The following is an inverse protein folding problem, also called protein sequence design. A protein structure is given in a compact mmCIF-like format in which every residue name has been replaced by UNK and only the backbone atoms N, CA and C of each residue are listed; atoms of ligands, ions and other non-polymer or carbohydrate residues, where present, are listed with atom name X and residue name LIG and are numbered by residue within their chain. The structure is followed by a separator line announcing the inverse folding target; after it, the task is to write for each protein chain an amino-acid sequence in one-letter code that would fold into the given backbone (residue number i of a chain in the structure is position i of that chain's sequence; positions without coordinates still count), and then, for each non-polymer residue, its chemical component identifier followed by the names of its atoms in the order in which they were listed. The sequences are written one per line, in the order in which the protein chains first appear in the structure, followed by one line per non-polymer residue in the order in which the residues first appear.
data_IF_757084576791
#
_entry.id   IF_757084576791
#
_cell.length_a   1.000
_cell.length_b   1.000
_cell.length_c   1.000
_cell.angle_alpha   90.00
_cell.angle_beta   90.00
_cell.angle_gamma   90.00
#
_symmetry.space_group_name_H-M   'P 1'
#
loop_
_entity.id
_entity.type
_entity.pdbx_description
1 polymer ?
#
# COMPACT_ATOMS: atom_id res chain seq x y z
N UNK A 1 -8.97 7.10 5.91
CA UNK A 1 -10.17 6.95 7.25
C UNK A 1 -9.94 6.05 8.25
N UNK A 2 -10.30 6.50 9.49
CA UNK A 2 -9.84 5.59 10.51
C UNK A 2 -10.80 4.25 10.70
N UNK A 3 -10.85 3.87 10.48
CA UNK A 3 -11.62 2.10 9.99
C UNK A 3 -10.32 0.96 10.38
N UNK A 4 -11.08 -0.19 10.68
CA UNK A 4 -10.13 -1.22 11.23
C UNK A 4 -9.83 -1.74 9.79
N UNK A 5 -9.97 -1.78 8.78
CA UNK A 5 -9.83 -1.96 7.05
C UNK A 5 -8.33 -1.28 6.90
N UNK A 6 -8.22 0.00 7.20
CA UNK A 6 -7.17 0.92 6.50
C UNK A 6 -6.03 0.72 8.62
N UNK A 7 -6.36 0.12 9.49
CA UNK A 7 -5.41 0.03 10.49
C UNK A 7 -4.75 -0.92 9.93
N UNK A 8 -5.55 -2.41 9.05
CA UNK A 8 -4.32 -3.25 8.61
C UNK A 8 -3.44 -2.82 7.53
N UNK A 9 -4.21 -2.02 6.50
CA UNK A 9 -2.56 -1.62 6.23
C UNK A 9 -1.78 -0.72 6.47
N UNK A 10 -2.01 -0.22 7.47
CA UNK A 10 -0.72 0.67 8.40
C UNK A 10 -0.19 -0.21 9.08
N UNK A 11 -0.76 -1.32 9.74
CA UNK A 11 0.05 -2.37 10.12
C UNK A 11 0.68 -3.43 9.40
N UNK A 12 0.52 -3.52 8.14
CA UNK A 12 1.49 -4.11 7.56
C UNK A 12 2.36 -3.38 7.22
N UNK A 13 2.29 -2.09 7.14
CA UNK A 13 3.47 -1.55 6.43
C UNK A 13 4.03 -0.88 7.33
N UNK A 14 3.86 -0.98 8.54
CA UNK A 14 4.89 -0.48 9.86
C UNK A 14 5.73 -1.65 9.95
N UNK A 15 5.31 -3.00 9.85
CA UNK A 15 5.76 -4.38 9.78
C UNK A 15 6.68 -4.44 8.77
N UNK A 16 6.92 -4.15 7.56
CA UNK A 16 7.46 -3.98 6.26
C UNK A 16 8.38 -3.38 6.68
N UNK A 17 7.90 -1.94 7.07
CA UNK A 17 9.40 -0.99 7.33
C UNK A 17 10.52 -1.42 8.80
N UNK A 18 9.55 -2.06 9.99
CA UNK A 18 10.42 -2.40 10.56
C UNK A 18 11.24 -4.08 10.56
N UNK A 19 11.04 -4.69 9.91
CA UNK A 19 11.30 -5.77 8.53
C UNK A 19 12.69 -5.34 8.47
N UNK A 20 12.60 -4.10 7.71
CA UNK A 20 13.88 -3.56 6.42
C UNK A 20 15.04 -2.88 7.60
N UNK A 21 13.82 -1.70 8.27
CA UNK A 21 14.92 -1.19 9.44
C UNK A 21 14.63 -0.95 10.45
N UNK A 22 14.85 -1.69 11.64
CA UNK A 22 14.59 -1.74 12.67
C UNK A 22 14.16 -0.43 13.42
N UNK A 23 15.19 0.54 13.26
CA UNK A 23 15.56 1.56 14.28
C UNK A 23 14.76 2.96 13.22
N UNK A 24 13.88 2.46 12.19
CA UNK A 24 12.99 3.28 11.24
C UNK A 24 12.17 3.95 12.05
N UNK A 25 12.10 5.71 11.89
CA UNK A 25 10.71 6.08 12.25
C UNK A 25 9.68 6.17 11.61
N UNK A 26 8.68 5.39 12.46
CA UNK A 26 7.37 5.52 11.79
C UNK A 26 6.15 6.61 12.02
N UNK A 27 5.82 7.22 11.34
CA UNK A 27 4.61 8.18 11.76
C UNK A 27 3.61 8.23 10.97
N UNK A 28 2.41 8.56 12.12
CA UNK A 28 1.00 7.57 11.16
C UNK A 28 0.18 8.73 11.71
N UNK A 29 -0.60 9.61 10.34
CA UNK A 29 -1.91 9.86 10.77
C UNK A 29 -2.86 9.50 9.73
N UNK A 30 -4.32 9.61 10.09
CA UNK A 30 -5.59 8.82 9.86
C UNK A 30 -6.35 10.71 9.25
N UNK A 31 -6.40 10.65 7.90
CA UNK A 31 -7.07 11.41 7.32
C UNK A 31 -8.62 12.15 7.51
N UNK A 32 -9.37 11.57 8.68
CA UNK A 32 -10.62 11.78 9.13
C UNK A 32 -11.15 10.37 9.77
N UNK A 33 -12.17 10.62 10.09
CA UNK A 33 -13.11 9.38 10.80
C UNK A 33 -14.86 9.16 9.86
N UNK A 34 -15.13 9.83 8.73
CA UNK A 34 -15.60 10.22 8.31
C UNK A 34 -15.59 9.99 6.49
N UNK A 35 -16.54 9.18 5.54
CA UNK A 35 -16.61 9.12 4.25
C UNK A 35 -15.30 10.50 3.50
N UNK A 36 -15.31 11.57 3.58
CA UNK A 36 -14.77 12.55 3.20
C UNK A 36 -13.85 12.49 3.36
N UNK A 37 -12.94 11.62 4.42
CA UNK A 37 -11.28 11.37 4.37
C UNK A 37 -10.94 10.70 2.96
N UNK A 38 -11.87 10.29 1.90
CA UNK A 38 -11.70 9.61 0.97
C UNK A 38 -10.93 10.51 -0.16
N UNK A 39 -11.79 11.90 -0.38
CA UNK A 39 -11.54 12.79 -1.35
C UNK A 39 -11.77 14.25 -0.55
N UNK A 40 -10.59 14.19 0.03
CA UNK A 40 -9.72 14.97 0.12
C UNK A 40 -8.29 16.01 -0.25
N UNK A 41 -7.71 16.01 -1.30
CA UNK A 41 -6.10 15.96 -1.42
C UNK A 41 -5.78 17.40 -0.79
N UNK A 42 -6.06 18.39 -0.40
CA UNK A 42 -5.91 19.47 0.37
C UNK A 42 -4.85 19.18 1.86
N UNK A 43 -6.21 18.11 2.34
CA UNK A 43 -5.72 17.39 3.71
C UNK A 43 -4.48 16.79 3.82
N UNK A 44 -4.85 15.62 2.32
CA UNK A 44 -3.78 15.06 2.16
C UNK A 44 -2.65 15.29 2.14
N UNK A 45 -2.39 16.50 1.65
CA UNK A 45 -1.16 17.51 1.17
C UNK A 45 -0.66 17.67 2.27
N UNK A 46 -1.59 18.37 3.55
CA UNK A 46 -1.25 19.18 4.61
C UNK A 46 -0.91 17.87 5.48
N UNK A 47 -1.05 16.71 5.43
CA UNK A 47 -0.71 15.53 6.85
C UNK A 47 0.61 15.41 6.30
N UNK A 48 0.87 15.28 4.95
CA UNK A 48 2.14 14.65 4.06
C UNK A 48 3.23 15.37 4.40
N UNK A 49 2.90 17.05 4.09
CA UNK A 49 3.80 17.60 4.48
C UNK A 49 4.01 17.96 6.20
N UNK A 50 3.12 17.90 6.92
CA UNK A 50 3.46 17.76 8.36
C UNK A 50 4.36 16.52 8.80
N UNK A 51 4.54 15.52 8.16
CA UNK A 51 4.94 14.03 8.12
C UNK A 51 6.84 14.12 7.95
N UNK A 52 6.75 15.09 6.31
CA UNK A 52 7.92 15.45 6.25
C UNK A 52 8.88 16.36 6.94
N UNK A 53 7.97 17.33 7.70
CA UNK A 53 8.64 18.16 8.51
C UNK A 53 9.16 17.76 10.00
N UNK A 54 8.46 16.49 10.08
CA UNK A 54 9.33 15.42 10.70
C UNK A 54 10.33 14.08 10.81
N UNK A 55 10.91 14.80 9.25
CA UNK A 55 11.79 13.74 8.87
C UNK A 55 11.15 12.84 8.05
N UNK A 56 10.03 12.33 7.76
CA UNK A 56 9.87 11.80 6.70
C UNK A 56 10.28 11.81 5.34
N UNK A 57 10.91 10.57 5.12
CA UNK A 57 11.24 10.48 3.20
C UNK A 57 10.74 10.02 2.71
N UNK A 58 9.70 8.90 2.80
CA UNK A 58 8.43 8.17 1.90
C UNK A 58 7.50 8.33 2.42
N UNK A 59 6.63 8.35 1.89
CA UNK A 59 4.99 8.10 2.70
C UNK A 59 4.45 7.59 1.63
N UNK A 60 3.92 6.52 2.26
CA UNK A 60 2.51 5.58 1.85
C UNK A 60 0.90 6.06 2.13
N UNK A 61 0.78 6.06 1.59
CA UNK A 61 -0.96 6.24 1.29
C UNK A 61 -2.10 5.60 1.44
N UNK A 62 -3.15 5.07 2.22
CA UNK A 62 -4.08 4.50 2.09
C UNK A 62 -5.10 5.33 2.29
N UNK A 63 -5.68 5.87 1.11
CA UNK A 63 -6.79 6.99 1.54
C UNK A 63 -7.30 7.69 0.29
N UNK A 64 -7.37 6.91 -0.54
CA UNK A 64 -8.33 7.61 -1.85
C UNK A 64 -7.75 8.46 -2.60
N UNK A 65 -8.82 9.35 -2.95
CA UNK A 65 -8.02 10.21 -4.02
C UNK A 65 -7.85 11.24 -2.86
N UNK A 66 -8.12 11.18 -1.76
CA UNK A 66 -6.63 12.25 -0.64
C UNK A 66 -5.38 11.62 -1.27
N UNK A 67 -5.66 10.56 -1.69
CA UNK A 67 -3.90 10.31 -1.79
C UNK A 67 -2.99 11.29 -2.81
N UNK A 68 -3.74 11.80 -3.52
CA UNK A 68 -3.00 12.33 -4.90
C UNK A 68 -2.83 13.54 -4.02
N UNK A 69 -3.02 14.25 -2.85
CA UNK A 69 -2.36 15.33 -2.33
C UNK A 69 -1.31 15.31 -1.48
N UNK A 70 -1.08 13.30 -1.46
CA UNK A 70 0.00 12.66 -0.38
C UNK A 70 1.03 12.93 -1.48
N UNK A 71 1.06 12.31 -2.68
CA UNK A 71 2.06 12.04 -3.72
C UNK A 71 2.57 13.42 -4.09
N UNK A 72 1.46 14.63 -4.57
CA UNK A 72 2.02 16.10 -5.17
C UNK A 72 2.92 16.45 -3.93
N UNK A 73 2.27 16.38 -2.59
CA UNK A 73 3.37 17.19 -1.68
C UNK A 73 4.96 16.31 -1.47
N UNK A 74 4.67 15.62 -1.55
CA UNK A 74 5.94 14.63 -1.65
C UNK A 74 7.03 14.79 -2.79
N UNK A 75 6.14 14.79 -3.91
CA UNK A 75 7.11 15.02 -5.05
C UNK A 75 7.40 16.55 -4.85
N UNK A 76 6.33 17.60 -5.03
CA UNK A 76 7.30 18.99 -4.54
C UNK A 76 8.28 19.13 -3.24
N UNK A 77 8.25 18.09 -2.82
CA UNK A 77 9.16 18.16 -1.59
C UNK A 77 10.58 17.64 -2.11
N UNK A 78 10.58 16.94 -2.97
CA UNK A 78 11.85 16.33 -3.78
C UNK A 78 11.87 14.74 -2.83
N UNK A 79 10.57 14.58 -1.94
CA UNK A 79 10.61 13.05 -1.85
C UNK A 79 9.87 12.24 -2.30
N UNK A 80 9.70 11.20 -1.49
CA UNK A 80 9.27 9.85 -2.39
C UNK A 80 7.48 9.49 -1.48
N UNK A 81 6.63 9.44 -2.86
CA UNK A 81 5.39 8.60 -2.31
C UNK A 81 5.54 6.91 -2.64
N UNK A 82 4.39 6.58 -2.10
CA UNK A 82 4.33 4.92 -2.42
C UNK A 82 2.41 5.38 -2.46
N UNK A 83 1.84 4.88 -3.75
CA UNK A 83 0.77 4.29 -4.15
C UNK A 83 -0.07 3.72 -3.87
N UNK A 84 -1.45 3.37 -4.09
CA UNK A 84 -2.24 2.38 -3.70
C UNK A 84 -3.61 1.88 -4.61
N UNK A 85 -4.13 0.67 -4.30
CA UNK A 85 -5.13 0.25 -4.56
C UNK A 85 -4.86 0.49 -6.61
N UNK A 86 -4.46 1.10 -7.35
CA UNK A 86 -4.07 1.19 -8.95
C UNK A 86 -2.16 1.63 -8.73
N UNK A 87 -1.87 1.51 -10.15
CA UNK A 87 -0.74 2.17 -10.61
C UNK A 87 -0.78 3.80 -10.71
N UNK A 88 0.38 4.27 -9.40
CA UNK A 88 -0.31 5.73 -9.44
C UNK A 88 1.11 6.37 -9.63
N UNK A 89 2.10 4.94 -10.72
CA UNK A 89 3.57 5.38 -10.16
C UNK A 89 3.68 6.86 -11.85
N UNK A 90 2.71 6.68 -12.57
CA UNK A 90 2.71 8.17 -13.77
C UNK A 90 2.35 9.60 -13.06
N UNK A 91 1.54 9.25 -11.85
CA UNK A 91 1.23 10.75 -11.36
C UNK A 91 2.65 11.69 -11.07
N UNK A 92 3.40 10.96 -10.78
CA UNK A 92 4.85 11.90 -10.69
C UNK A 92 6.11 11.04 -10.83
N UNK A 93 6.48 10.83 -12.15
CA UNK A 93 7.36 10.06 -12.57
C UNK A 93 8.85 10.27 -11.77
N UNK A 94 9.50 9.34 -11.63
CA UNK A 94 10.97 9.88 -10.17
C UNK A 94 10.92 9.91 -8.82
N UNK A 95 9.63 10.10 -8.45
CA UNK A 95 9.06 10.59 -6.88
C UNK A 95 8.06 9.56 -6.57
N UNK A 96 7.38 8.62 -7.01
CA UNK A 96 6.72 7.17 -6.33
C UNK A 96 7.70 6.09 -6.62
N UNK A 97 7.57 5.39 -5.70
CA UNK A 97 8.53 4.67 -5.99
C UNK A 97 8.14 3.40 -6.13
N UNK A 98 6.67 3.12 -5.96
CA UNK A 98 5.80 2.24 -6.40
C UNK A 98 4.69 1.93 -5.91
N UNK A 99 3.28 1.53 -6.55
CA UNK A 99 2.49 0.97 -5.99
C UNK A 99 2.07 0.00 -5.49
N UNK A 100 1.33 0.08 -4.27
CA UNK A 100 0.44 -1.43 -3.61
C UNK A 100 -1.08 -1.63 -4.93
N UNK A 101 -0.91 -2.60 -5.40
CA UNK A 101 -1.60 -2.49 -6.24
C UNK A 101 -2.86 -3.92 -5.70
N UNK A 102 -3.95 -3.50 -5.76
CA UNK A 102 -5.00 -4.25 -5.92
C UNK A 102 -5.59 -5.07 -7.08
N UNK A 103 -5.40 -6.13 -7.27
CA UNK A 103 -5.69 -6.97 -8.34
C UNK A 103 -7.11 -7.38 -8.67
N UNK A 104 -8.34 -6.27 -8.60
CA UNK A 104 -9.19 -6.04 -8.86
C UNK A 104 -9.95 -6.54 -10.27
N UNK A 105 -8.72 -6.72 -11.49
CA UNK A 105 -8.89 -7.18 -12.61
C UNK A 105 -9.03 -9.27 -12.82
N UNK A 106 -7.77 -9.21 -11.82
CA UNK A 106 -7.78 -10.66 -11.78
C UNK A 106 -9.18 -11.03 -10.55
N UNK A 107 -9.52 -10.75 -9.65
CA UNK A 107 -10.58 -10.92 -8.97
C UNK A 107 -11.57 -10.82 -9.61
N UNK A 108 -12.39 -9.82 -10.66
CA UNK A 108 -13.57 -10.02 -11.10
C UNK A 108 -12.90 -11.05 -12.70
N UNK A 109 -12.14 -11.71 -13.20
CA UNK A 109 -11.98 -12.23 -14.40
C UNK A 109 -12.26 -13.69 -13.91
N UNK A 110 -11.50 -13.98 -12.61
CA UNK A 110 -11.41 -15.15 -12.23
C UNK A 110 -12.95 -16.11 -11.26
N UNK A 111 -13.92 -14.81 -11.17
CA UNK A 111 -14.98 -14.66 -11.26
C UNK A 111 -15.78 -15.11 -12.29
N UNK A 112 -15.66 -14.44 -12.95
CA UNK A 112 -16.65 -14.89 -14.36
C UNK A 112 -15.78 -16.53 -14.88
N UNK A 113 -14.74 -16.76 -14.94
CA UNK A 113 -14.33 -18.33 -15.36
C UNK A 113 -14.77 -19.07 -14.73
N UNK A 114 -15.05 -18.78 -13.04
CA UNK A 114 -16.23 -20.08 -12.75
C UNK A 114 -17.23 -20.03 -12.58
N UNK A 115 -17.89 -18.77 -12.87
CA UNK A 115 -18.95 -18.90 -13.47
C UNK A 115 -19.95 -19.59 -14.55
N UNK A 116 -18.85 -19.69 -15.70
CA UNK A 116 -18.58 -20.29 -16.78
C UNK A 116 -18.49 -21.37 -16.93
N UNK A 117 -17.52 -22.03 -15.41
CA UNK A 117 -17.13 -23.36 -15.69
C UNK A 117 -18.45 -23.98 -14.61
N UNK A 118 -19.06 -23.18 -14.31
CA UNK A 118 -20.22 -23.77 -13.04
C UNK A 118 -20.12 -24.23 -11.43
N UNK A 119 -18.44 -23.31 -11.53
CA UNK A 119 -18.27 -23.82 -10.24
C UNK A 119 -18.04 -22.28 -8.95
N UNK A 120 -18.66 -21.35 -9.80
CA UNK A 120 -18.80 -19.98 -8.46
C UNK A 120 -20.10 -20.63 -7.93
N UNK A 121 -18.76 -19.83 -6.48
CA UNK A 121 -19.85 -20.02 -5.21
C UNK A 121 -19.76 -18.85 -4.39
N UNK A 122 -20.86 -18.52 -3.80
CA UNK A 122 -21.36 -16.86 -3.27
C UNK A 122 -20.40 -17.15 -1.85
N UNK A 123 -20.30 -16.10 -1.58
CA UNK A 123 -19.34 -15.58 -0.12
C UNK A 123 -18.43 -14.76 -0.06
N UNK A 124 -17.29 -14.96 0.50
CA UNK A 124 -16.47 -13.38 0.96
C UNK A 124 -15.25 -14.53 0.38
N UNK A 125 -14.27 -14.07 -0.14
CA UNK A 125 -13.15 -14.77 -0.80
C UNK A 125 -12.40 -13.27 -0.37
N UNK A 126 -10.76 -13.88 0.59
CA UNK A 126 -9.70 -13.25 0.47
C UNK A 126 -8.45 -13.51 -0.98
N UNK A 127 -8.24 -12.76 -1.23
CA UNK A 127 -7.22 -13.01 -2.88
C UNK A 127 -5.81 -12.21 -1.75
N UNK A 128 -4.79 -12.83 -1.43
CA UNK A 128 -3.30 -12.24 -0.96
C UNK A 128 -2.55 -12.23 -1.88
N UNK A 129 -1.43 -12.29 -2.13
CA UNK A 129 0.06 -12.57 -2.24
C UNK A 129 -0.06 -13.97 -3.15
N UNK A 130 -0.25 -14.79 -2.68
CA UNK A 130 -0.93 -16.09 -3.36
C UNK A 130 -1.74 -16.56 -4.43
N UNK A 131 -2.66 -15.64 -4.39
CA UNK A 131 -3.71 -16.00 -5.55
C UNK A 131 -3.47 -14.41 -6.47
N UNK A 132 -2.51 -14.04 -6.12
CA UNK A 132 -2.07 -12.72 -7.04
C UNK A 132 -3.21 -11.95 -6.95
N UNK A 133 -4.02 -12.06 -5.81
CA UNK A 133 -5.21 -10.35 -5.62
C UNK A 133 -4.24 -9.22 -5.25
N UNK A 134 -3.15 -9.04 -4.50
CA UNK A 134 -2.46 -7.78 -4.43
C UNK A 134 -0.58 -7.97 -4.96
N UNK A 135 -0.35 -6.87 -5.39
CA UNK A 135 1.39 -6.76 -5.72
C UNK A 135 1.69 -5.45 -5.85
N UNK A 136 2.53 -5.46 -6.14
CA UNK A 136 3.42 -3.79 -6.51
C UNK A 136 3.85 -3.27 -7.96
N UNK A 137 3.94 -2.26 -7.94
CA UNK A 137 3.64 -1.58 -9.66
C UNK A 137 5.20 -1.39 -9.72
N UNK A 138 5.88 -1.74 -10.88
CA UNK A 138 7.01 -1.50 -11.88
C UNK A 138 6.98 -1.87 -13.29
N UNK A 139 7.38 -0.05 -13.43
CA UNK A 139 7.62 0.18 -14.89
C UNK A 139 8.24 0.88 -15.15
N UNK A 140 8.19 1.92 -16.30
CA UNK A 140 9.04 3.30 -16.79
C UNK A 140 9.06 4.24 -15.97
N UNK A 141 8.29 4.89 -15.35
CA UNK A 141 8.08 5.73 -14.20
C UNK A 141 8.99 5.55 -13.05
N UNK A 142 8.94 4.29 -12.61
CA UNK A 142 10.03 4.24 -10.85
C UNK A 142 11.39 3.17 -11.12
N UNK A 143 11.48 2.55 -12.34
CA UNK A 143 11.93 1.33 -12.51
C UNK A 143 13.65 1.51 -12.14
N UNK A 144 13.72 2.77 -12.46
CA UNK A 144 15.03 3.75 -12.14
C UNK A 144 15.72 3.99 -10.93
N UNK A 145 14.08 4.10 -9.63
CA UNK A 145 14.17 4.07 -8.19
C UNK A 145 14.72 2.94 -7.43
N UNK A 146 14.37 2.00 -7.93
CA UNK A 146 14.86 0.35 -7.74
C UNK A 146 16.10 0.26 -7.42
N UNK A 147 16.93 -0.39 -6.78
CA UNK A 147 18.11 -0.81 -6.72
C UNK A 147 17.74 -2.37 -7.07
N UNK A 148 18.63 -2.86 -7.50
CA UNK A 148 18.54 -4.53 -7.25
C UNK A 148 18.02 -5.25 -6.25
N UNK A 149 18.97 -4.67 -5.20
CA UNK A 149 18.44 -5.37 -3.93
C UNK A 149 17.05 -4.75 -2.71
N UNK A 150 16.52 -3.82 -3.29
CA UNK A 150 15.62 -3.43 -2.54
C UNK A 150 14.57 -4.30 -3.50
N UNK A 151 14.85 -5.01 -4.79
CA UNK A 151 13.77 -5.48 -6.04
C UNK A 151 14.27 -6.81 -4.88
N UNK A 152 15.08 -7.53 -4.69
CA UNK A 152 15.59 -8.98 -4.14
C UNK A 152 15.02 -8.71 -2.78
N UNK A 153 15.05 -8.29 -2.07
CA UNK A 153 14.23 -7.71 -0.37
C UNK A 153 12.56 -8.10 -0.95
N UNK A 154 12.31 -7.23 -1.60
CA UNK A 154 11.00 -7.49 -1.36
C UNK A 154 10.64 -8.65 -2.36
N UNK A 155 10.96 -9.44 -3.17
CA UNK A 155 10.30 -10.69 -3.99
C UNK A 155 10.90 -11.59 -2.60
N UNK A 156 11.76 -11.53 -2.23
CA UNK A 156 12.15 -12.54 -1.19
C UNK A 156 11.10 -12.63 -0.08
N UNK A 157 10.58 -11.33 0.72
CA UNK A 157 9.73 -11.17 1.36
C UNK A 157 8.41 -11.65 0.99
N UNK A 158 8.30 -11.58 -0.27
CA UNK A 158 6.75 -12.11 -1.23
C UNK A 158 6.59 -13.56 -1.23
N UNK A 159 7.90 -14.10 -1.08
CA UNK A 159 7.82 -15.39 -1.58
C UNK A 159 7.74 -16.32 0.12
N UNK A 160 8.79 -15.02 1.57
CA UNK A 160 8.42 -16.17 2.42
C UNK A 160 7.21 -16.15 2.91
N UNK A 161 6.11 -15.05 2.74
CA UNK A 161 4.91 -14.75 3.19
C UNK A 161 3.91 -15.99 2.43
N UNK A 162 4.21 -16.18 1.18
CA UNK A 162 3.52 -17.26 0.34
C UNK A 162 3.61 -18.57 1.07
N UNK A 163 4.62 -18.79 1.63
CA UNK A 163 5.22 -20.19 2.14
C UNK A 163 5.28 -20.01 3.44
N UNK A 164 4.19 -19.13 4.18
CA UNK A 164 4.29 -18.74 5.56
C UNK A 164 5.12 -18.88 6.23
N UNK A 165 6.37 -18.62 5.63
CA UNK A 165 7.74 -18.49 6.84
C UNK A 165 7.42 -17.06 7.45
N UNK A 166 6.87 -15.93 7.12
CA UNK A 166 6.60 -14.60 7.45
C UNK A 166 5.13 -14.51 7.41
N UNK A 167 4.64 -14.53 8.98
CA UNK A 167 3.35 -14.01 9.24
C UNK A 167 2.29 -12.97 9.41
N UNK A 168 2.38 -12.34 8.49
CA UNK A 168 1.84 -10.79 7.85
C UNK A 168 0.44 -10.88 9.56
N UNK A 169 0.95 -9.86 10.15
CA UNK A 169 -0.49 -9.66 11.37
C UNK A 169 -1.86 -8.97 10.41
N UNK A 170 -2.83 -9.73 11.33
CA UNK A 170 -3.81 -9.21 10.53
C UNK A 170 -4.96 -8.39 11.85
N UNK A 171 -4.72 -7.65 11.44
CA UNK A 171 -4.98 -6.35 12.27
C UNK A 171 -6.53 -6.35 12.79
N UNK A 172 -7.34 -7.02 11.81
CA UNK A 172 -9.11 -7.22 11.98
C UNK A 172 -9.34 -8.45 12.68
N UNK A 173 -8.10 -9.62 13.45
CA UNK A 173 -8.53 -10.64 14.41
C UNK A 173 -8.48 -9.71 15.66
N UNK A 174 -7.65 -8.94 16.10
CA UNK A 174 -7.44 -8.51 17.71
C UNK A 174 -7.34 -6.90 18.15
N UNK A 175 -7.78 -5.87 16.50
CA UNK A 175 -7.26 -4.92 16.66
C UNK A 175 -6.12 -3.58 17.35
N UNK A 176 -4.81 -5.27 17.08
CA UNK A 176 -3.53 -4.78 18.06
C UNK A 176 -2.84 -4.31 16.43
N UNK A 177 -1.77 -3.96 17.00
CA UNK A 177 -0.04 -4.00 16.06
C UNK A 177 0.69 -4.36 16.28
N UNK A 178 1.41 -5.50 16.56
CA UNK A 178 2.79 -6.14 17.42
C UNK A 178 3.93 -5.09 16.63
N UNK A 179 3.95 -4.51 15.69
CA UNK A 179 5.42 -3.99 15.15
C UNK A 179 5.73 -2.73 15.68
#
# INVERSE_FOLDING_TARGET
MDIPLIRNFACGYKGGVMAAKKDAKYLENMTGTTAAAWNDPVRGGELARSQMSQGADVIFHAAGATGIGVLQAAADAGKFGIGVDSNQNMLHPGHVLTSMVKRVDNAVYQTFEDAKKGEFKGGTVTLGLKEDGVGYAVDDNNKALLTPEMTAAVEKAKADIIAGTIKVHNYNTDNTCPY
#
